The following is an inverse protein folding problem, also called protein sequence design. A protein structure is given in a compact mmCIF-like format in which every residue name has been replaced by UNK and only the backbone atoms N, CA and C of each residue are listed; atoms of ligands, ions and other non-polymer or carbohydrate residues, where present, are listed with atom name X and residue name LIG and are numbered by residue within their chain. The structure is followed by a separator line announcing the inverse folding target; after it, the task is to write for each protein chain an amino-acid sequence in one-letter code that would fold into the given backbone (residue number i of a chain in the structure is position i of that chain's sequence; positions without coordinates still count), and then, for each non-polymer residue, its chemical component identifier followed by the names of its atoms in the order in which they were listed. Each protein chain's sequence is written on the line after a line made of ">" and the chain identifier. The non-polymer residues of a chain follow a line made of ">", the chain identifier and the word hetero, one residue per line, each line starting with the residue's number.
data_IF_486989721501
#
_entry.id   IF_486989721501
#
_cell.length_a   1.000
_cell.length_b   1.000
_cell.length_c   1.000
_cell.angle_alpha   90.00
_cell.angle_beta   90.00
_cell.angle_gamma   90.00
#
_symmetry.space_group_name_H-M   'P 1'
#
loop_
_entity.id
_entity.type
_entity.pdbx_description
1 polymer ?
#
# COMPACT_ATOMS: atom_id res chain seq x y z
N UNK A 1 -7.28 18.58 1.95
CA UNK A 1 -6.66 17.68 1.70
C UNK A 1 -5.61 18.39 0.77
N UNK A 2 -4.16 18.68 0.40
CA UNK A 2 -3.39 19.52 -0.39
C UNK A 2 -3.11 18.27 -1.51
N UNK A 3 -3.01 18.80 -2.81
CA UNK A 3 -2.20 17.84 -3.82
C UNK A 3 -0.90 18.41 -4.06
N UNK A 4 -0.52 17.29 -4.23
CA UNK A 4 0.98 17.57 -4.68
C UNK A 4 0.89 16.61 -6.13
N UNK A 5 1.86 17.27 -7.21
CA UNK A 5 2.14 16.85 -7.88
C UNK A 5 3.16 15.92 -8.44
N UNK A 6 2.54 14.46 -8.76
CA UNK A 6 3.67 13.56 -8.90
C UNK A 6 4.08 12.97 -10.44
N UNK A 7 5.09 13.76 -11.19
CA UNK A 7 5.29 13.42 -12.48
C UNK A 7 6.06 12.00 -12.65
N UNK A 8 5.20 10.68 -13.48
CA UNK A 8 6.28 9.84 -13.17
C UNK A 8 5.90 9.55 -15.43
N UNK A 9 7.28 8.80 -15.86
CA UNK A 9 7.33 8.81 -16.81
C UNK A 9 6.52 7.01 -17.16
N UNK A 10 5.61 6.90 -18.11
CA UNK A 10 5.05 5.60 -18.28
C UNK A 10 4.68 5.78 -19.76
N UNK A 11 5.01 4.30 -20.40
CA UNK A 11 4.63 4.17 -21.46
C UNK A 11 3.62 4.23 -22.34
N UNK A 12 3.73 4.91 -23.52
CA UNK A 12 2.76 5.31 -24.34
C UNK A 12 1.79 4.65 -24.82
N UNK A 13 1.83 3.18 -24.80
CA UNK A 13 1.05 1.73 -25.03
C UNK A 13 -0.24 2.01 -23.46
N UNK A 14 0.78 2.55 -22.37
CA UNK A 14 -0.19 2.35 -20.84
C UNK A 14 -1.30 3.47 -20.79
N UNK A 15 -0.46 4.65 -21.37
CA UNK A 15 -1.33 6.12 -21.09
C UNK A 15 -2.44 5.61 -22.56
N UNK A 16 -2.10 5.67 -23.34
CA UNK A 16 -3.29 5.36 -24.61
C UNK A 16 -4.47 4.54 -24.02
N UNK A 17 -4.38 3.40 -23.53
CA UNK A 17 -5.05 2.52 -22.87
C UNK A 17 -5.77 3.07 -21.56
N UNK A 18 -5.30 3.76 -20.84
CA UNK A 18 -5.93 4.11 -19.80
C UNK A 18 -6.59 5.25 -20.22
N UNK A 19 -6.21 6.18 -21.31
CA UNK A 19 -7.10 7.33 -21.65
C UNK A 19 -8.62 6.67 -22.49
N UNK A 20 -8.45 5.92 -23.48
CA UNK A 20 -9.17 5.35 -24.14
C UNK A 20 -10.35 4.79 -22.90
N UNK A 21 -9.92 3.90 -22.28
CA UNK A 21 -10.78 3.39 -20.64
C UNK A 21 -11.60 4.25 -19.99
N UNK A 22 -10.32 5.53 -19.82
CA UNK A 22 -11.77 6.32 -18.58
C UNK A 22 -12.63 7.48 -19.42
N UNK A 23 -12.55 7.65 -20.66
CA UNK A 23 -13.07 8.38 -22.02
C UNK A 23 -14.36 7.21 -21.93
N UNK A 24 -14.25 5.97 -22.03
CA UNK A 24 -15.45 5.16 -22.45
C UNK A 24 -16.07 5.23 -21.27
N UNK A 25 -15.99 5.26 -20.06
CA UNK A 25 -16.42 5.25 -18.78
C UNK A 25 -16.77 6.39 -18.28
N UNK A 26 -16.52 7.42 -18.62
CA UNK A 26 -17.07 8.39 -18.13
C UNK A 26 -16.30 9.01 -16.56
N UNK A 27 -14.99 8.32 -16.63
CA UNK A 27 -14.22 8.34 -15.46
C UNK A 27 -13.30 9.65 -15.01
N UNK A 28 -12.93 10.16 -14.42
CA UNK A 28 -11.84 11.26 -14.48
C UNK A 28 -10.33 10.42 -14.36
N UNK A 29 -9.55 10.81 -15.13
CA UNK A 29 -8.12 10.47 -15.05
C UNK A 29 -7.19 10.20 -14.11
N UNK A 30 -7.55 12.01 -13.41
CA UNK A 30 -6.72 11.50 -11.91
C UNK A 30 -7.20 10.76 -10.91
N UNK A 31 -8.44 10.84 -11.03
CA UNK A 31 -9.27 10.10 -9.90
C UNK A 31 -9.06 8.46 -10.17
N UNK A 32 -9.11 7.73 -11.32
CA UNK A 32 -8.68 6.60 -11.50
C UNK A 32 -7.04 5.87 -11.42
N UNK A 33 -6.05 6.94 -11.57
CA UNK A 33 -5.11 6.91 -11.18
C UNK A 33 -4.65 6.96 -9.71
N UNK A 34 -5.05 7.53 -9.28
CA UNK A 34 -5.31 8.03 -7.60
C UNK A 34 -5.59 6.92 -7.06
N UNK A 35 -7.28 6.68 -7.16
CA UNK A 35 -7.54 5.01 -6.99
C UNK A 35 -6.41 3.73 -6.80
N UNK A 36 -5.78 4.13 -8.83
CA UNK A 36 -5.21 2.63 -8.97
C UNK A 36 -3.71 2.47 -7.68
N UNK A 37 -2.80 3.62 -7.30
CA UNK A 37 -2.24 4.03 -6.63
C UNK A 37 -2.47 3.40 -5.27
N UNK A 38 -3.25 3.78 -4.83
CA UNK A 38 -3.92 3.69 -3.27
C UNK A 38 -4.03 1.93 -3.27
N UNK A 39 -4.93 1.31 -4.04
CA UNK A 39 -4.92 -0.23 -4.14
C UNK A 39 -3.97 -0.72 -4.59
N UNK A 40 -2.31 -0.54 -5.23
CA UNK A 40 -1.39 -0.70 -5.25
C UNK A 40 -0.46 -0.83 -3.76
N UNK A 41 -0.54 0.19 -3.32
CA UNK A 41 -0.01 0.20 -2.38
C UNK A 41 -0.46 -0.29 -1.16
N UNK A 42 -1.64 -0.65 -0.83
CA UNK A 42 -2.20 -1.18 0.37
C UNK A 42 -2.04 -2.84 0.06
N UNK A 43 -1.82 -3.42 -0.75
CA UNK A 43 -1.64 -4.48 -1.58
C UNK A 43 -0.15 -4.96 -1.51
N UNK A 44 0.88 -3.81 -1.72
CA UNK A 44 1.88 -4.36 -1.53
C UNK A 44 2.77 -4.49 0.36
N UNK A 45 1.99 -3.32 0.95
CA UNK A 45 2.24 -3.10 2.42
C UNK A 45 1.37 -4.34 2.76
N UNK A 46 0.25 -4.89 2.82
CA UNK A 46 -0.08 -6.50 3.02
C UNK A 46 0.73 -7.27 3.01
N UNK A 47 1.34 -7.87 1.52
CA UNK A 47 2.20 -8.49 1.24
C UNK A 47 3.43 -8.52 1.90
N UNK A 48 3.85 -7.35 2.68
CA UNK A 48 5.33 -7.01 3.38
C UNK A 48 4.75 -7.82 4.61
N UNK A 49 3.84 -7.27 5.08
CA UNK A 49 3.00 -7.50 6.34
C UNK A 49 3.50 -9.06 6.83
N UNK A 50 2.67 -9.93 5.52
CA UNK A 50 2.55 -11.23 5.65
C UNK A 50 3.94 -12.45 5.30
N UNK A 51 4.74 -11.45 4.86
CA UNK A 51 6.12 -11.82 4.88
C UNK A 51 6.74 -11.73 6.14
N UNK A 52 6.70 -10.73 7.28
CA UNK A 52 7.16 -10.28 8.47
C UNK A 52 6.22 -11.83 9.65
N UNK A 53 4.80 -11.43 9.28
CA UNK A 53 4.29 -12.53 10.19
C UNK A 53 5.16 -14.31 9.79
N UNK A 54 5.19 -14.43 8.53
CA UNK A 54 5.55 -15.60 8.17
C UNK A 54 6.98 -15.65 9.27
N UNK A 55 7.65 -14.88 9.00
CA UNK A 55 9.19 -14.35 9.44
C UNK A 55 9.57 -14.64 10.81
N UNK A 56 8.41 -13.91 11.50
CA UNK A 56 8.66 -14.24 13.32
C UNK A 56 8.05 -15.10 13.76
N UNK A 57 7.23 -16.37 13.20
CA UNK A 57 6.20 -17.52 13.51
C UNK A 57 7.52 -18.07 14.38
N UNK A 58 8.52 -18.31 13.65
CA UNK A 58 9.70 -18.95 14.90
C UNK A 58 9.81 -18.32 15.84
N UNK A 59 9.79 -16.88 16.25
CA UNK A 59 9.93 -16.27 17.21
C UNK A 59 9.03 -15.91 18.21
N UNK A 60 7.50 -16.65 17.66
CA UNK A 60 6.62 -16.44 18.87
C UNK A 60 6.48 -17.15 20.26
N UNK A 61 7.62 -18.45 20.20
CA UNK A 61 7.66 -18.68 21.15
C UNK A 61 8.85 -17.81 22.12
N UNK A 62 9.11 -16.85 22.01
CA UNK A 62 10.26 -16.23 22.89
C UNK A 62 9.68 -14.74 22.88
N UNK A 63 8.32 -14.42 22.63
CA UNK A 63 7.23 -13.55 23.24
C UNK A 63 7.19 -13.53 23.82
N UNK A 64 6.95 -12.53 24.75
CA UNK A 64 6.21 -12.14 26.70
C UNK A 64 4.92 -11.49 26.25
N UNK A 65 4.15 -11.73 27.04
CA UNK A 65 3.01 -11.21 26.94
C UNK A 65 2.86 -9.42 27.42
N UNK A 66 2.07 -8.96 26.69
CA UNK A 66 2.14 -7.34 26.97
C UNK A 66 2.36 -6.63 27.88
N UNK A 67 1.36 -7.18 28.74
CA UNK A 67 1.76 -7.20 30.43
C UNK A 67 3.13 -6.81 30.80
N UNK A 68 3.40 -7.62 30.70
CA UNK A 68 5.07 -8.32 31.22
C UNK A 68 6.23 -7.46 30.85
N UNK A 69 5.63 -7.10 29.79
CA UNK A 69 6.38 -6.15 28.61
C UNK A 69 6.34 -4.64 29.41
N UNK A 70 5.69 -4.72 29.66
CA UNK A 70 4.64 -2.73 30.05
C UNK A 70 5.84 -2.63 31.58
N UNK A 71 5.60 -3.77 32.09
CA UNK A 71 6.07 -3.63 33.73
C UNK A 71 7.64 -3.95 33.46
N UNK A 72 8.15 -4.33 33.01
CA UNK A 72 9.88 -4.39 32.23
C UNK A 72 9.82 -2.85 31.67
N UNK A 73 9.13 -2.07 31.31
CA UNK A 73 9.87 -0.99 30.47
C UNK A 73 9.89 0.33 31.31
N UNK A 74 8.87 0.13 32.13
CA UNK A 74 9.25 1.64 33.18
C UNK A 74 8.73 2.62 32.64
N UNK A 75 7.60 3.08 32.23
CA UNK A 75 6.83 4.42 31.63
C UNK A 75 6.28 4.53 33.21
#
# INVERSE_FOLDING_TARGET
>A
MSKTTLAVKVSYKVASRVRKFCKERGIKYGFFVEKALEERLEREEFKEDLLDLKAFRGKEKEAILFEEYLEKRRV
#
